data_IF_138391860170
#
_entry.id   IF_138391860170
#
_cell.length_a   1.000
_cell.length_b   1.000
_cell.length_c   1.000
_cell.angle_alpha   90.00
_cell.angle_beta   90.00
_cell.angle_gamma   90.00
#
_symmetry.space_group_name_H-M   'P 1'
#
loop_
_entity.id
_entity.type
_entity.pdbx_description
1 polymer ?
#
# COMPACT_ATOMS: atom_id res chain seq x y z
N UNK A 1 -6.16 20.88 -4.67
CA UNK A 1 -5.14 19.82 -3.52
C UNK A 1 -5.30 18.38 -3.89
N UNK A 2 -4.63 18.08 -4.78
CA UNK A 2 -4.22 16.48 -5.20
C UNK A 2 -3.74 15.95 -3.97
N UNK A 3 -4.89 15.10 -3.71
CA UNK A 3 -4.91 13.83 -2.24
C UNK A 3 -3.86 13.16 -3.33
N UNK A 4 -2.70 13.35 -2.80
CA UNK A 4 -1.53 12.30 -3.02
C UNK A 4 -1.55 11.22 -2.43
N UNK A 5 -2.92 10.21 -2.57
CA UNK A 5 -2.54 9.24 -1.73
C UNK A 5 -1.04 8.43 -1.81
N UNK A 6 -0.38 8.90 -0.74
CA UNK A 6 1.08 8.25 -0.40
C UNK A 6 0.87 6.45 -0.79
N UNK A 7 0.75 5.97 -1.91
CA UNK A 7 1.09 4.75 -1.88
C UNK A 7 2.09 4.45 -1.87
N UNK A 8 2.80 3.68 -0.82
CA UNK A 8 3.82 3.22 -0.38
C UNK A 8 4.43 2.05 -2.16
N UNK A 9 5.41 2.01 -2.57
CA UNK A 9 5.89 1.39 -3.47
C UNK A 9 5.93 -0.10 -3.07
N UNK A 10 5.69 -1.09 -3.97
CA UNK A 10 5.47 -2.25 -3.62
C UNK A 10 7.15 -2.55 -3.41
N UNK A 11 7.95 -3.24 -2.24
CA UNK A 11 9.13 -3.77 -1.92
C UNK A 11 9.76 -4.50 -2.71
N UNK A 12 8.90 -5.49 -3.41
CA UNK A 12 9.64 -6.01 -4.13
C UNK A 12 9.72 -6.01 -5.77
N UNK A 13 9.04 -5.05 -6.27
CA UNK A 13 9.11 -4.64 -8.08
C UNK A 13 9.04 -2.87 -7.70
N UNK A 14 8.53 -2.37 -6.93
CA UNK A 14 9.19 -0.91 -7.05
C UNK A 14 7.66 -0.29 -7.48
N UNK A 15 6.68 -0.55 -8.05
CA UNK A 15 4.91 -0.58 -8.20
C UNK A 15 4.40 0.37 -7.20
N UNK A 16 3.70 1.24 -8.02
CA UNK A 16 3.02 2.71 -7.13
C UNK A 16 1.46 2.07 -7.09
N UNK A 17 1.34 1.36 -7.42
CA UNK A 17 0.03 1.14 -7.65
C UNK A 17 -0.91 -0.12 -6.93
N UNK A 18 -0.35 -0.14 -5.64
CA UNK A 18 -0.95 -1.22 -4.54
C UNK A 18 -2.62 -1.24 -4.27
N UNK A 19 -3.24 -2.52 -4.48
CA UNK A 19 -4.87 -2.60 -4.22
C UNK A 19 -4.56 -2.83 -2.85
N UNK A 20 -5.31 -1.82 -2.35
CA UNK A 20 -6.38 -1.81 -1.01
C UNK A 20 -6.58 -3.52 -0.58
N UNK A 21 -6.06 -4.19 0.30
CA UNK A 21 -7.38 -5.33 0.46
C UNK A 21 -8.26 -4.67 1.65
N UNK A 22 -7.89 -3.96 2.55
CA UNK A 22 -8.26 -3.62 4.09
C UNK A 22 -7.27 -2.92 5.09
N UNK A 23 -7.95 -3.15 6.17
CA UNK A 23 -7.16 -2.22 7.52
C UNK A 23 -7.04 -3.44 8.47
N UNK A 24 -5.36 -3.87 8.89
CA UNK A 24 -5.27 -4.47 9.82
C UNK A 24 -4.70 -3.93 11.24
N UNK A 25 -5.21 -2.96 11.13
CA UNK A 25 -4.66 -2.29 12.30
C UNK A 25 -5.19 -0.48 12.31
N UNK A 26 -5.60 0.18 12.98
CA UNK A 26 -5.67 1.66 13.64
C UNK A 26 -5.61 2.32 12.07
N UNK A 27 -4.58 2.42 11.74
CA UNK A 27 -3.45 2.87 10.77
C UNK A 27 -2.36 1.94 9.42
N UNK A 28 -2.67 0.70 9.86
CA UNK A 28 -2.21 -0.55 8.86
C UNK A 28 -2.95 -0.92 7.79
N UNK A 29 -2.40 -0.24 6.86
CA UNK A 29 -3.39 -1.17 5.52
C UNK A 29 -2.36 -2.50 4.58
N UNK A 30 -3.38 -3.21 5.06
CA UNK A 30 -3.12 -4.53 4.06
C UNK A 30 -2.63 -4.06 2.49
N UNK A 31 -1.28 -4.20 1.79
CA UNK A 31 -1.79 -3.52 0.36
C UNK A 31 -1.57 -4.55 -0.60
N UNK A 32 -1.80 -5.20 -1.79
CA UNK A 32 -1.53 -5.89 -2.53
C UNK A 32 -1.01 -5.70 -3.74
N UNK A 33 0.34 -5.73 -4.32
CA UNK A 33 1.21 -5.11 -5.62
C UNK A 33 0.13 -5.72 -6.70
N UNK A 34 -0.70 -5.24 -7.29
CA UNK A 34 -0.89 -5.79 -8.87
C UNK A 34 0.18 -6.38 -9.71
N UNK A 35 1.16 -5.72 -9.51
CA UNK A 35 2.12 -6.48 -10.66
C UNK A 35 2.98 -7.48 -10.32
N UNK A 36 3.01 -7.75 -8.80
CA UNK A 36 3.73 -9.07 -8.21
C UNK A 36 2.90 -9.92 -7.13
N UNK A 37 1.90 -9.45 -7.18
CA UNK A 37 1.26 -9.88 -6.48
C UNK A 37 1.29 -9.72 -4.92
N UNK A 38 2.54 -9.90 -4.72
CA UNK A 38 3.03 -9.49 -3.34
C UNK A 38 2.12 -8.61 -2.11
N UNK A 39 1.53 -9.33 -0.94
CA UNK A 39 1.10 -8.45 0.13
C UNK A 39 1.81 -7.94 1.27
N UNK A 40 1.60 -6.73 1.23
CA UNK A 40 2.38 -6.08 2.35
C UNK A 40 2.17 -5.14 3.08
N UNK A 41 2.67 -4.52 4.38
CA UNK A 41 1.45 -4.04 5.41
C UNK A 41 2.18 -2.05 4.88
N UNK A 42 1.49 -1.22 4.85
CA UNK A 42 1.77 0.26 5.24
C UNK A 42 1.23 0.52 6.24
N UNK A 43 2.07 1.33 7.24
CA UNK A 43 1.59 1.86 8.30
C UNK A 43 1.45 3.67 8.05
N UNK A 44 0.19 3.92 7.78
CA UNK A 44 -0.46 5.58 7.39
C UNK A 44 -0.22 6.42 8.50
N UNK A 45 0.21 5.87 9.72
CA UNK A 45 0.54 6.94 11.01
C UNK A 45 2.25 7.62 10.48
N UNK A 46 1.72 8.69 10.11
CA UNK A 46 3.00 9.74 9.51
C UNK A 46 4.38 9.66 9.62
#
# INVERSE_FOLDING_TARGET
MEITTYSMPCPECGDLEPEELGYVGYNIALLKCKKCGNTYRSDYSK
#
